data_IF_493578468432
#
_entry.id   IF_493578468432
#
_cell.length_a   1.000
_cell.length_b   1.000
_cell.length_c   1.000
_cell.angle_alpha   90.00
_cell.angle_beta   90.00
_cell.angle_gamma   90.00
#
_symmetry.space_group_name_H-M   'P 1'
#
loop_
_entity.id
_entity.type
_entity.pdbx_description
1 polymer ?
#
# COMPACT_ATOMS: atom_id res chain seq x y z
N UNK A 1 0.68 -28.46 80.75
CA UNK A 1 -0.50 -27.48 80.58
C UNK A 1 -0.28 -26.03 80.01
N UNK A 2 1.51 -26.38 79.43
CA UNK A 2 1.37 -25.11 78.25
C UNK A 2 1.51 -25.10 76.95
N UNK A 3 1.65 -26.52 76.50
CA UNK A 3 1.50 -27.15 75.26
C UNK A 3 0.24 -27.08 74.27
N UNK A 4 -0.81 -27.38 74.85
CA UNK A 4 -2.11 -27.31 74.69
C UNK A 4 -3.27 -25.42 74.45
N UNK A 5 -2.72 -24.91 74.89
CA UNK A 5 -2.98 -23.05 74.59
C UNK A 5 -2.09 -22.33 73.53
N UNK A 6 -0.91 -23.35 73.43
CA UNK A 6 -0.94 -22.44 72.03
C UNK A 6 -1.18 -23.27 70.88
N UNK A 7 -1.23 -24.10 70.82
CA UNK A 7 -1.91 -24.91 69.52
C UNK A 7 -3.63 -24.22 69.12
N UNK A 8 -4.17 -24.17 70.31
CA UNK A 8 -5.49 -23.25 70.39
C UNK A 8 -5.21 -21.90 69.48
N UNK A 9 -4.03 -21.25 70.00
CA UNK A 9 -3.92 -19.68 69.86
C UNK A 9 -3.70 -19.77 67.89
N UNK A 10 -3.24 -21.12 67.33
CA UNK A 10 -2.77 -21.35 66.26
C UNK A 10 -3.61 -21.73 65.09
N UNK A 11 -4.55 -22.14 65.86
CA UNK A 11 -6.02 -23.19 64.81
C UNK A 11 -6.59 -21.95 64.98
N UNK A 12 -7.39 -20.55 65.76
CA UNK A 12 -8.02 -19.24 65.47
C UNK A 12 -7.30 -18.41 64.54
N UNK A 13 -6.15 -18.09 64.74
CA UNK A 13 -5.13 -17.45 63.39
C UNK A 13 -5.31 -18.21 61.90
N UNK A 14 -5.44 -19.39 62.03
CA UNK A 14 -5.47 -19.97 60.32
C UNK A 14 -7.42 -19.67 60.39
N UNK A 15 -8.12 -19.46 60.93
CA UNK A 15 -9.10 -19.54 60.60
C UNK A 15 -9.76 -18.10 60.41
N UNK A 16 -9.20 -17.32 60.43
CA UNK A 16 -9.35 -16.08 60.39
C UNK A 16 -8.98 -15.75 58.45
N UNK A 17 -7.64 -15.96 58.64
CA UNK A 17 -7.01 -16.23 57.49
C UNK A 17 -7.64 -16.87 56.15
N UNK A 18 -8.29 -17.74 56.24
CA UNK A 18 -9.14 -18.46 55.16
C UNK A 18 -10.31 -17.89 54.86
N UNK A 19 -11.33 -17.00 55.22
CA UNK A 19 -12.37 -15.97 55.53
C UNK A 19 -12.07 -14.87 54.64
N UNK A 20 -10.54 -14.17 54.88
CA UNK A 20 -10.08 -12.89 54.22
C UNK A 20 -9.41 -13.46 53.15
N UNK A 21 -9.05 -14.92 52.72
CA UNK A 21 -8.76 -15.18 51.39
C UNK A 21 -10.24 -15.34 50.42
N UNK A 22 -10.97 -16.22 50.57
CA UNK A 22 -11.99 -16.49 50.28
C UNK A 22 -13.01 -15.21 49.95
N UNK A 23 -13.08 -13.46 50.47
CA UNK A 23 -13.69 -12.72 50.51
C UNK A 23 -12.69 -12.05 48.85
N UNK A 24 -11.36 -12.45 49.19
CA UNK A 24 -10.41 -11.40 48.22
C UNK A 24 -10.86 -12.18 46.91
N UNK A 25 -10.56 -13.12 46.84
CA UNK A 25 -11.18 -14.53 45.33
C UNK A 25 -12.48 -13.93 44.96
N UNK A 26 -13.34 -13.58 45.74
CA UNK A 26 -14.80 -13.26 45.03
C UNK A 26 -14.70 -11.60 44.58
N UNK A 27 -13.91 -10.88 45.46
CA UNK A 27 -13.51 -9.27 44.49
C UNK A 27 -12.93 -9.68 43.60
N UNK A 28 -11.84 -10.08 43.02
CA UNK A 28 -11.34 -10.14 41.78
C UNK A 28 -11.60 -11.24 41.07
N UNK A 29 -12.79 -11.98 41.24
CA UNK A 29 -13.47 -12.47 40.10
C UNK A 29 -15.15 -11.72 39.69
N UNK A 30 -15.52 -10.94 40.58
CA UNK A 30 -16.10 -9.99 40.31
C UNK A 30 -16.20 -8.70 39.07
N UNK A 31 -14.70 -7.98 39.77
CA UNK A 31 -13.89 -7.39 39.12
C UNK A 31 -13.62 -7.55 37.46
N UNK A 32 -13.69 -8.90 36.68
CA UNK A 32 -12.99 -9.55 35.56
C UNK A 32 -14.13 -9.61 34.86
N UNK A 33 -15.82 -10.24 35.28
CA UNK A 33 -16.51 -9.93 34.31
C UNK A 33 -17.31 -8.57 33.72
N UNK A 34 -16.61 -7.24 33.88
CA UNK A 34 -16.98 -6.30 33.85
C UNK A 34 -16.10 -5.41 32.40
N UNK A 35 -14.70 -5.98 31.82
CA UNK A 35 -13.84 -5.88 30.89
C UNK A 35 -14.33 -6.39 29.66
N UNK A 36 -15.65 -7.18 29.43
CA UNK A 36 -16.09 -7.01 27.80
C UNK A 36 -15.88 -5.63 27.10
N UNK A 37 -14.57 -5.38 26.75
CA UNK A 37 -14.03 -4.71 26.05
C UNK A 37 -15.07 -5.18 24.73
N UNK A 38 -15.67 -3.76 23.94
CA UNK A 38 -16.31 -4.41 22.77
C UNK A 38 -14.89 -3.95 21.95
N UNK A 39 -14.56 -5.28 21.57
CA UNK A 39 -13.49 -5.47 20.48
C UNK A 39 -14.95 -4.68 19.52
N UNK A 40 -13.69 -3.36 19.54
CA UNK A 40 -14.37 -2.47 18.02
C UNK A 40 -14.07 -3.54 16.42
N UNK A 41 -14.98 -3.69 16.31
CA UNK A 41 -14.73 -4.66 14.76
C UNK A 41 -14.83 -3.13 14.19
N UNK A 42 -13.28 -3.51 13.56
CA UNK A 42 -12.76 -2.30 12.67
C UNK A 42 -13.84 -2.34 11.57
N UNK A 43 -14.70 -1.43 11.37
CA UNK A 43 -15.82 -1.25 10.67
C UNK A 43 -15.15 -1.78 9.13
N UNK A 44 -15.43 -2.56 8.83
CA UNK A 44 -14.84 -2.71 7.42
C UNK A 44 -16.10 -1.77 6.26
N UNK A 45 -15.03 -0.81 6.28
CA UNK A 45 -15.14 0.69 5.08
C UNK A 45 -16.33 0.36 3.94
N UNK A 46 -17.59 0.72 3.83
CA UNK A 46 -18.38 0.23 2.80
C UNK A 46 -17.47 -0.04 1.71
N UNK A 47 -17.39 -1.38 1.00
CA UNK A 47 -16.84 -1.15 -0.21
C UNK A 47 -17.35 -0.27 -0.96
N UNK A 48 -16.10 0.20 -1.74
CA UNK A 48 -16.41 1.74 -2.50
C UNK A 48 -16.86 0.70 -4.17
N UNK A 49 -17.93 -0.22 -3.67
CA UNK A 49 -18.24 -1.00 -4.72
C UNK A 49 -18.76 -0.02 -6.04
N UNK A 50 -18.79 1.28 -5.89
CA UNK A 50 -20.12 2.23 -6.89
C UNK A 50 -18.84 3.48 -7.36
N UNK A 51 -17.40 3.41 -6.50
CA UNK A 51 -16.92 4.44 -7.01
C UNK A 51 -16.84 4.83 -8.73
N UNK A 52 -17.41 6.23 -9.05
CA UNK A 52 -16.81 6.09 -10.04
C UNK A 52 -15.09 5.59 -10.83
N UNK A 53 -14.31 6.14 -9.83
CA UNK A 53 -12.98 5.57 -10.25
C UNK A 53 -12.81 4.01 -10.12
N UNK A 54 -13.49 3.44 -9.52
CA UNK A 54 -13.61 2.03 -9.37
C UNK A 54 -14.08 1.47 -10.71
N UNK A 55 -15.62 1.76 -11.30
CA UNK A 55 -16.08 1.73 -12.35
C UNK A 55 -15.29 1.90 -13.93
N UNK A 56 -14.35 3.01 -13.36
CA UNK A 56 -13.67 3.28 -14.53
C UNK A 56 -12.52 2.60 -14.65
N UNK A 57 -11.33 2.22 -13.57
CA UNK A 57 -10.41 1.55 -13.54
C UNK A 57 -10.36 0.06 -13.55
N UNK A 58 -11.11 -0.15 -12.98
CA UNK A 58 -11.89 -1.62 -12.61
C UNK A 58 -10.62 -2.36 -12.12
N UNK A 59 -11.12 -3.72 -11.91
CA UNK A 59 -9.79 -4.83 -10.89
C UNK A 59 -9.62 -5.90 -12.07
N UNK A 60 -8.97 -5.60 -13.07
CA UNK A 60 -8.29 -6.29 -13.81
C UNK A 60 -7.11 -7.08 -13.00
N UNK A 61 -6.84 -8.35 -13.32
CA UNK A 61 -5.58 -8.89 -12.92
C UNK A 61 -4.50 -8.74 -13.39
N UNK A 62 -3.31 -7.66 -12.69
CA UNK A 62 -1.92 -7.90 -13.40
C UNK A 62 -0.55 -8.97 -12.18
N UNK A 63 0.38 -8.31 -12.66
CA UNK A 63 1.20 -9.51 -12.03
C UNK A 63 2.04 -8.20 -11.47
N UNK A 64 2.92 -8.30 -10.36
CA UNK A 64 4.10 -7.56 -9.94
C UNK A 64 5.35 -8.59 -10.09
N UNK A 65 6.44 -7.64 -10.36
CA UNK A 65 7.61 -7.83 -10.24
C UNK A 65 8.17 -9.46 -8.98
N UNK A 66 7.23 -9.69 -8.22
CA UNK A 66 7.71 -10.73 -7.55
C UNK A 66 6.56 -12.19 -7.79
N UNK A 67 5.99 -11.90 -8.93
CA UNK A 67 5.19 -13.30 -9.09
C UNK A 67 3.59 -13.24 -8.72
N UNK A 68 3.10 -11.82 -7.91
CA UNK A 68 2.10 -11.41 -6.85
C UNK A 68 0.96 -10.93 -7.72
N UNK A 69 -0.16 -11.71 -7.65
CA UNK A 69 -1.06 -10.91 -8.49
C UNK A 69 -1.63 -9.50 -7.88
N UNK A 70 -1.68 -8.74 -8.66
CA UNK A 70 -2.55 -6.97 -8.49
C UNK A 70 -3.62 -6.76 -9.13
N UNK A 71 -4.92 -6.41 -8.28
CA UNK A 71 -6.07 -6.09 -8.82
C UNK A 71 -5.56 -4.36 -9.43
N UNK A 72 -5.95 -3.92 -10.63
CA UNK A 72 -5.43 -2.58 -10.75
C UNK A 72 -5.86 -1.40 -9.66
N UNK A 73 -7.59 -1.42 -9.76
CA UNK A 73 -7.62 -0.16 -9.03
C UNK A 73 -7.63 -0.57 -7.38
N UNK A 74 -7.86 -1.94 -6.49
CA UNK A 74 -7.91 -1.65 -5.78
C UNK A 74 -6.58 -1.75 -4.92
N UNK A 75 -5.72 -2.25 -5.23
CA UNK A 75 -4.10 -2.76 -4.80
C UNK A 75 -3.45 -1.72 -4.91
N UNK A 76 -3.38 -1.28 -6.61
CA UNK A 76 -2.33 -0.46 -7.56
C UNK A 76 -2.87 1.10 -7.03
N UNK A 77 -4.30 1.60 -7.45
CA UNK A 77 -4.68 2.59 -7.35
C UNK A 77 -5.57 3.34 -6.16
N UNK A 78 -6.37 2.50 -5.77
CA UNK A 78 -7.34 3.02 -4.66
C UNK A 78 -7.07 4.09 -3.56
N UNK A 79 -7.10 4.78 -2.71
CA UNK A 79 -6.84 5.61 -2.20
C UNK A 79 -5.22 6.05 -1.98
N UNK A 80 -4.35 6.11 -2.64
CA UNK A 80 -3.14 6.35 -3.39
C UNK A 80 -3.04 7.60 -4.33
N UNK A 81 -1.46 8.23 -3.99
CA UNK A 81 -1.13 9.07 -5.05
C UNK A 81 -0.16 8.07 -5.76
N UNK A 82 -0.11 8.48 -6.97
CA UNK A 82 0.69 7.27 -8.02
C UNK A 82 0.93 7.98 -9.38
N UNK A 83 2.33 7.61 -9.38
CA UNK A 83 3.41 7.99 -10.53
C UNK A 83 3.49 7.01 -11.52
N UNK A 84 2.61 6.86 -12.59
CA UNK A 84 2.27 5.99 -13.27
C UNK A 84 3.13 6.12 -14.60
N UNK A 85 4.15 5.32 -15.37
CA UNK A 85 4.71 5.60 -16.67
C UNK A 85 4.58 3.83 -17.33
N UNK A 86 5.24 4.09 -18.96
CA UNK A 86 5.27 2.96 -19.17
C UNK A 86 7.03 2.39 -19.69
N UNK A 87 6.81 0.67 -20.25
CA UNK A 87 8.31 0.67 -20.34
C UNK A 87 7.90 -0.64 -20.63
N UNK A 88 9.35 -0.83 -21.29
CA UNK A 88 9.53 -3.06 -21.48
C UNK A 88 10.89 -3.10 -21.11
N UNK A 89 11.31 -4.39 -20.80
CA UNK A 89 13.04 -4.78 -20.32
C UNK A 89 13.94 -4.68 -21.21
N UNK A 90 13.38 -4.72 -22.93
CA UNK A 90 14.24 -4.60 -23.85
C UNK A 90 14.49 -3.44 -24.20
N UNK A 91 13.77 -1.95 -23.66
CA UNK A 91 14.04 -0.90 -24.17
C UNK A 91 15.63 -0.51 -23.95
N UNK A 92 16.55 0.06 -25.07
CA UNK A 92 17.79 0.62 -24.60
C UNK A 92 17.53 1.83 -25.03
N UNK A 93 17.04 2.82 -25.31
CA UNK A 93 16.65 4.07 -25.75
C UNK A 93 16.40 4.97 -24.43
N UNK A 94 14.72 5.02 -24.65
CA UNK A 94 13.94 6.27 -23.42
C UNK A 94 13.81 5.52 -22.44
N UNK A 95 13.25 4.38 -22.06
CA UNK A 95 13.32 3.63 -20.79
C UNK A 95 14.25 3.82 -19.88
N UNK A 96 15.63 3.84 -19.95
CA UNK A 96 16.80 3.76 -19.16
C UNK A 96 16.57 5.15 -18.17
N UNK A 97 16.73 6.37 -18.99
CA UNK A 97 16.93 7.68 -18.71
C UNK A 97 15.46 7.70 -17.66
N UNK A 98 14.30 7.79 -18.45
CA UNK A 98 12.84 7.69 -17.30
C UNK A 98 13.12 6.92 -16.29
N UNK A 99 13.99 5.78 -16.51
CA UNK A 99 14.25 4.91 -14.98
C UNK A 99 14.80 5.55 -14.24
N UNK A 100 16.19 6.26 -14.58
CA UNK A 100 16.74 6.84 -13.62
C UNK A 100 15.97 7.92 -12.68
N UNK A 101 15.42 8.80 -13.79
CA UNK A 101 14.67 9.89 -13.23
C UNK A 101 13.19 9.33 -12.12
N UNK A 102 13.06 8.25 -11.98
CA UNK A 102 11.86 7.86 -11.21
C UNK A 102 13.18 7.08 -9.51
N UNK A 103 14.29 7.22 -10.12
CA UNK A 103 15.46 6.87 -9.06
C UNK A 103 15.78 7.95 -7.79
N UNK A 104 15.35 9.12 -8.96
CA UNK A 104 15.56 9.99 -8.34
C UNK A 104 14.28 10.65 -7.74
N UNK A 105 13.03 10.79 -8.13
CA UNK A 105 11.66 11.00 -7.51
C UNK A 105 11.37 9.69 -6.76
N UNK A 106 11.81 8.75 -6.45
CA UNK A 106 11.87 7.88 -5.25
C UNK A 106 12.89 7.76 -3.70
N UNK A 107 13.70 8.65 -4.11
CA UNK A 107 15.15 9.21 -3.09
C UNK A 107 14.51 10.48 -2.82
N UNK A 108 13.99 11.42 -3.61
CA UNK A 108 12.89 12.41 -3.50
C UNK A 108 11.44 12.28 -1.94
N UNK A 109 10.66 11.11 -2.34
CA UNK A 109 9.74 11.16 -2.12
C UNK A 109 10.41 10.14 -0.16
N UNK A 110 11.60 10.01 -0.36
CA UNK A 110 11.73 9.04 1.20
C UNK A 110 10.78 7.96 1.60
N UNK A 111 10.20 8.30 2.70
CA UNK A 111 9.41 7.30 3.60
C UNK A 111 7.91 7.39 3.26
N UNK A 112 7.58 8.55 2.13
CA UNK A 112 6.20 8.78 1.70
C UNK A 112 5.86 7.36 1.06
N UNK A 113 6.87 6.92 0.09
CA UNK A 113 6.92 6.10 -1.21
C UNK A 113 6.81 4.79 -0.55
N UNK A 114 5.30 3.79 -0.63
CA UNK A 114 4.63 2.76 0.38
C UNK A 114 4.29 3.27 0.94
N UNK A 115 3.90 4.36 1.29
CA UNK A 115 2.42 4.42 2.55
C UNK A 115 1.39 5.27 1.84
N UNK A 116 1.66 6.84 0.93
CA UNK A 116 0.90 6.90 0.56
C UNK A 116 1.30 7.83 -1.27
N UNK A 117 2.24 7.56 -1.25
CA UNK A 117 2.64 7.37 -2.69
C UNK A 117 3.51 6.27 -3.13
N UNK A 118 2.79 6.29 -4.39
CA UNK A 118 3.42 4.73 -5.20
C UNK A 118 4.10 4.81 -6.48
N UNK A 119 4.86 4.78 -7.03
CA UNK A 119 4.97 4.26 -8.39
C UNK A 119 4.63 2.88 -9.28
N UNK A 120 4.32 3.03 -10.14
CA UNK A 120 3.92 1.51 -11.13
C UNK A 120 4.36 1.90 -12.14
N UNK A 121 5.18 1.31 -12.84
CA UNK A 121 5.32 1.08 -14.18
C UNK A 121 5.36 -0.10 -14.74
N UNK A 122 4.20 0.16 -15.72
CA UNK A 122 3.17 -0.95 -16.59
C UNK A 122 4.16 -1.49 -17.63
N UNK A 123 4.24 -2.60 -17.67
CA UNK A 123 5.02 -2.96 -19.04
C UNK A 123 4.03 -2.92 -20.81
N UNK A 124 4.58 -2.56 -21.87
CA UNK A 124 3.93 -2.35 -22.82
C UNK A 124 4.14 -3.55 -23.87
N UNK A 125 5.00 -4.38 -22.79
CA UNK A 125 5.06 -6.25 -23.94
C UNK A 125 5.18 -6.96 -23.18
N UNK A 126 4.07 -7.44 -22.63
CA UNK A 126 3.53 -8.41 -21.53
C UNK A 126 3.81 -9.82 -21.84
N UNK A 127 4.22 -10.40 -23.23
CA UNK A 127 4.44 -11.04 -23.72
C UNK A 127 6.25 -11.79 -23.76
N UNK A 128 6.80 -10.51 -23.33
CA UNK A 128 8.26 -10.80 -23.08
C UNK A 128 8.52 -10.27 -21.75
N UNK A 129 7.91 -9.51 -21.01
CA UNK A 129 7.96 -9.07 -19.29
C UNK A 129 7.55 -9.89 -18.72
N UNK A 130 8.09 -11.06 -18.13
CA UNK A 130 7.90 -12.03 -17.47
C UNK A 130 8.45 -10.97 -15.91
N UNK A 131 7.50 -11.49 -14.64
CA UNK A 131 8.07 -11.34 -13.14
C UNK A 131 9.42 -11.56 -13.02
N UNK A 132 10.37 -12.14 -13.38
CA UNK A 132 11.78 -12.84 -12.99
C UNK A 132 12.63 -11.29 -14.07
N UNK A 133 12.08 -11.23 -15.07
CA UNK A 133 12.52 -9.87 -16.26
C UNK A 133 12.44 -8.58 -15.63
N UNK A 134 10.96 -8.57 -14.64
CA UNK A 134 10.43 -7.57 -13.91
C UNK A 134 11.61 -6.78 -13.00
N UNK A 135 11.70 -8.25 -12.03
CA UNK A 135 12.55 -8.21 -10.76
C UNK A 135 13.76 -7.62 -11.10
N UNK A 136 14.67 -8.34 -12.42
CA UNK A 136 15.88 -7.79 -12.18
C UNK A 136 16.03 -6.51 -13.18
N UNK A 137 14.84 -6.34 -13.64
CA UNK A 137 14.86 -4.74 -13.87
C UNK A 137 14.40 -3.80 -12.76
N UNK A 138 13.68 -3.92 -11.57
CA UNK A 138 13.68 -3.26 -10.63
C UNK A 138 14.98 -3.09 -10.23
N UNK A 139 15.51 -4.40 -9.58
CA UNK A 139 17.23 -4.24 -8.95
C UNK A 139 17.90 -3.23 -9.64
N UNK A 140 17.90 -3.40 -11.10
CA UNK A 140 19.03 -2.08 -11.77
C UNK A 140 18.35 -0.97 -11.41
N UNK A 141 17.31 -0.31 -11.16
CA UNK A 141 16.75 0.94 -10.40
C UNK A 141 17.05 1.01 -9.31
N UNK A 142 17.17 0.21 -8.42
CA UNK A 142 17.33 -0.16 -6.65
C UNK A 142 16.00 0.41 -6.65
N UNK A 143 15.03 -0.04 -7.02
CA UNK A 143 13.27 -0.11 -6.69
C UNK A 143 13.26 -0.49 -5.32
N UNK A 144 12.92 0.60 -4.29
CA UNK A 144 12.21 0.49 -3.46
C UNK A 144 10.94 -0.31 -3.05
N UNK A 145 10.15 -0.47 -1.87
CA UNK A 145 9.03 -0.96 -1.75
C UNK A 145 8.30 0.12 -1.99
N UNK A 146 7.20 0.24 -2.56
CA UNK A 146 6.08 0.81 -3.21
C UNK A 146 6.38 1.33 -4.72
N UNK A 147 7.51 1.14 -5.34
CA UNK A 147 8.11 1.15 -6.69
C UNK A 147 7.75 -0.18 -7.60
N UNK A 148 6.10 -0.35 -7.82
CA UNK A 148 5.30 -1.65 -8.61
C UNK A 148 6.02 -2.10 -9.88
N UNK A 149 6.75 -2.55 -10.40
CA UNK A 149 7.07 -3.33 -12.12
C UNK A 149 5.43 -4.07 -12.25
N UNK A 150 4.46 -3.98 -13.10
CA UNK A 150 3.61 -5.04 -13.37
C UNK A 150 3.94 -5.33 -14.77
N UNK A 151 3.35 -6.23 -15.27
CA UNK A 151 2.85 -7.34 -16.35
C UNK A 151 1.71 -8.17 -16.22
N UNK A 152 0.93 -8.87 -16.84
CA UNK A 152 -0.13 -9.34 -17.09
C UNK A 152 -0.24 -9.90 -18.57
N UNK A 153 -1.41 -11.04 -18.53
CA UNK A 153 -1.95 -11.19 -19.89
C UNK A 153 -2.13 -10.30 -20.81
N UNK A 154 -2.34 -10.34 -21.65
CA UNK A 154 -2.04 -9.44 -23.07
C UNK A 154 -3.25 -8.37 -22.84
N UNK A 155 -4.33 -9.05 -22.48
CA UNK A 155 -5.87 -8.23 -22.66
C UNK A 155 -5.75 -7.74 -21.42
N UNK A 156 -5.37 -7.76 -20.19
CA UNK A 156 -5.52 -7.25 -18.89
C UNK A 156 -4.49 -5.86 -18.98
N UNK A 157 -3.02 -6.11 -19.36
CA UNK A 157 -2.03 -5.53 -19.74
C UNK A 157 -2.36 -4.26 -20.42
N UNK A 158 -3.04 -4.34 -21.69
CA UNK A 158 -3.70 -2.87 -23.01
C UNK A 158 -4.68 -2.68 -22.03
N UNK A 159 -5.89 -3.46 -21.21
CA UNK A 159 -6.95 -2.88 -21.03
C UNK A 159 -6.66 -1.57 -19.90
N UNK A 160 -5.80 -1.70 -19.02
CA UNK A 160 -4.52 -0.86 -17.95
C UNK A 160 -4.24 0.04 -18.79
N UNK A 161 -3.76 -0.08 -19.73
CA UNK A 161 -2.77 0.58 -20.62
C UNK A 161 -4.02 1.68 -21.04
N UNK A 162 -4.84 1.40 -22.09
CA UNK A 162 -6.07 1.78 -22.23
C UNK A 162 -6.60 3.07 -21.36
N UNK A 163 -6.61 2.50 -19.84
CA UNK A 163 -7.62 3.16 -18.90
C UNK A 163 -6.74 4.85 -18.31
N UNK A 164 -5.47 4.36 -18.80
CA UNK A 164 -4.65 5.35 -18.52
C UNK A 164 -4.50 6.14 -19.36
N UNK A 165 -4.30 6.07 -20.48
CA UNK A 165 -4.46 7.08 -21.92
C UNK A 165 -2.85 6.20 -22.36
N UNK A 166 -2.19 5.40 -22.12
CA UNK A 166 -0.77 4.72 -22.63
C UNK A 166 -0.62 3.29 -23.56
N UNK A 167 -1.89 3.11 -23.92
CA UNK A 167 -1.65 2.39 -25.10
C UNK A 167 -1.62 2.08 -26.23
N UNK A 168 -0.13 1.78 -26.65
CA UNK A 168 0.09 1.82 -27.83
C UNK A 168 0.04 0.40 -29.46
N UNK A 169 -0.63 0.27 -30.19
CA UNK A 169 0.36 -0.99 -31.17
C UNK A 169 1.15 -1.66 -31.13
N UNK A 170 2.08 -0.81 -31.02
CA UNK A 170 3.78 -0.88 -31.28
C UNK A 170 4.44 -0.23 -29.60
N UNK A 171 4.88 -1.33 -29.22
CA UNK A 171 5.72 -0.97 -27.92
C UNK A 171 7.08 0.35 -28.51
N UNK A 172 7.14 0.65 -29.42
CA UNK A 172 8.54 1.08 -29.79
C UNK A 172 7.64 2.61 -29.71
N UNK A 173 6.11 2.57 -30.19
CA UNK A 173 5.63 3.94 -30.08
C UNK A 173 5.32 4.14 -28.43
N UNK A 174 5.86 3.75 -27.32
CA UNK A 174 5.29 4.02 -25.93
C UNK A 174 5.80 5.35 -25.85
N UNK A 175 4.23 6.19 -24.98
CA UNK A 175 4.89 6.92 -24.42
C UNK A 175 5.98 7.67 -23.24
N UNK A 176 6.65 8.71 -23.55
CA UNK A 176 7.73 9.27 -22.37
C UNK A 176 6.80 9.77 -21.36
N UNK A 177 5.68 9.85 -21.42
CA UNK A 177 4.66 10.99 -20.18
C UNK A 177 4.67 9.73 -19.13
N UNK A 178 4.79 10.73 -18.46
CA UNK A 178 4.10 9.88 -16.90
C UNK A 178 3.15 10.61 -16.42
N UNK A 179 2.00 9.84 -15.79
CA UNK A 179 0.47 9.87 -15.11
C UNK A 179 0.60 10.14 -14.23
N UNK A 180 0.34 11.55 -13.25
CA UNK A 180 0.73 11.59 -11.78
C UNK A 180 -0.76 11.58 -11.42
N UNK A 181 -1.39 10.92 -10.65
CA UNK A 181 -3.02 10.87 -10.05
C UNK A 181 -3.26 10.66 -8.40
N UNK A 182 -3.92 11.66 -7.94
CA UNK A 182 -4.09 11.56 -6.52
C UNK A 182 -5.35 10.94 -6.34
N UNK A 183 -5.89 9.55 -5.97
CA UNK A 183 -7.53 8.91 -6.48
C UNK A 183 -8.23 9.40 -5.04
N UNK A 184 -7.48 10.34 -3.98
CA UNK A 184 -8.86 10.94 -2.59
C UNK A 184 -8.80 11.91 -3.51
N UNK A 185 -8.13 12.74 -4.28
CA UNK A 185 -9.06 14.04 -4.66
C UNK A 185 -9.54 14.22 -6.17
N UNK A 186 -8.84 13.48 -6.79
CA UNK A 186 -9.49 13.10 -8.48
C UNK A 186 -8.11 14.01 -9.04
N UNK A 187 -7.18 14.31 -8.43
CA UNK A 187 -6.17 15.34 -9.40
C UNK A 187 -5.52 14.36 -10.29
N UNK A 188 -5.49 15.01 -11.43
CA UNK A 188 -4.79 14.36 -12.69
C UNK A 188 -3.69 14.95 -13.03
N UNK A 189 -2.35 14.78 -13.17
CA UNK A 189 -1.34 15.83 -14.10
C UNK A 189 -0.72 15.10 -15.16
N UNK A 190 -0.13 15.28 -16.31
CA UNK A 190 0.87 14.55 -16.46
C UNK A 190 2.39 15.72 -16.93
N UNK A 191 3.54 14.30 -16.94
CA UNK A 191 4.52 15.15 -16.95
C UNK A 191 5.41 14.59 -18.11
N UNK A 192 6.57 15.04 -18.35
CA UNK A 192 7.84 14.42 -19.73
C UNK A 192 8.85 13.79 -18.81
N UNK A 193 8.50 12.36 -18.57
CA UNK A 193 9.34 11.39 -18.16
C UNK A 193 11.00 11.76 -18.65
N UNK A 194 11.24 12.03 -19.54
CA UNK A 194 12.36 12.67 -19.93
C UNK A 194 12.77 14.12 -19.79
N UNK A 195 11.97 14.96 -18.77
CA UNK A 195 12.68 16.43 -18.32
C UNK A 195 13.75 16.23 -17.35
N UNK A 196 14.22 17.16 -16.96
CA UNK A 196 15.38 17.18 -15.52
C UNK A 196 14.53 16.47 -14.47
N UNK A 197 14.81 15.94 -13.31
CA UNK A 197 14.54 15.15 -12.56
C UNK A 197 13.57 16.56 -11.12
N UNK A 198 14.24 17.72 -11.22
CA UNK A 198 13.65 18.99 -10.44
C UNK A 198 12.26 19.11 -11.15
N UNK A 199 12.05 19.39 -12.21
CA UNK A 199 11.20 19.64 -12.52
C UNK A 199 9.70 18.54 -12.49
N UNK A 200 10.61 17.45 -12.97
CA UNK A 200 9.51 16.44 -12.78
C UNK A 200 8.78 16.29 -11.12
N UNK A 201 9.91 16.50 -10.16
CA UNK A 201 9.79 16.63 -8.70
C UNK A 201 8.33 17.31 -8.49
N UNK A 202 8.41 18.85 -9.34
CA UNK A 202 7.84 19.99 -8.63
C UNK A 202 6.36 19.32 -9.12
N UNK A 203 6.26 18.42 -10.26
CA UNK A 203 5.07 18.15 -10.96
C UNK A 203 3.90 17.16 -9.82
N UNK A 204 4.94 16.33 -9.63
CA UNK A 204 5.05 15.65 -8.89
C UNK A 204 4.59 15.93 -6.99
N UNK A 205 5.24 16.78 -6.31
CA UNK A 205 4.71 17.63 -5.19
C UNK A 205 3.74 18.23 -5.50
N UNK A 206 3.28 19.15 -6.24
CA UNK A 206 1.87 19.68 -6.77
C UNK A 206 0.84 18.76 -6.78
N UNK A 207 0.65 17.31 -6.53
CA UNK A 207 -0.23 16.20 -6.78
C UNK A 207 -0.31 15.62 -5.31
N UNK A 208 0.99 15.30 -4.93
CA UNK A 208 0.93 14.57 -3.91
C UNK A 208 0.87 15.25 -2.51
N UNK A 209 1.35 17.04 -3.03
CA UNK A 209 0.25 17.78 -1.69
C UNK A 209 -0.93 18.50 -2.00
N UNK A 210 -1.57 17.66 -2.97
CA UNK A 210 -3.06 18.42 -2.91
C UNK A 210 -3.92 17.58 -2.04
N UNK A 211 -4.69 18.20 -1.30
CA UNK A 211 -5.92 17.72 -0.34
C UNK A 211 -7.43 17.87 -0.62
N UNK A 212 -7.98 16.85 -0.32
CA UNK A 212 -9.32 17.38 -0.58
C UNK A 212 -9.93 18.56 0.07
N UNK A 213 -10.66 19.32 -0.80
CA UNK A 213 -11.16 20.24 -0.64
C UNK A 213 -10.63 21.76 -1.31
N UNK A 214 -9.34 21.39 -1.34
CA UNK A 214 -8.55 22.42 -2.38
C UNK A 214 -9.48 23.02 -3.55
N UNK A 215 -9.42 24.41 -3.70
CA UNK A 215 -10.12 24.83 -4.72
C UNK A 215 -9.36 24.58 -6.13
N UNK A 216 -9.80 24.04 -7.51
CA UNK A 216 -9.18 24.00 -8.30
C UNK A 216 -9.91 25.12 -9.66
#
# INVERSE_FOLDING_TARGET
MKLTDEIKGRAERLKGSRALWLLLTIAICVGFLVSSGAAQSKGSQPEDKDSPARNYFTDVQLINQDGKPMRFYTDLLKDKVVIINTFFTTCTSVCPPMSRNLERVQSWLGDRLGKDVYIISISVDPTVDTPPRLKDYAQKYKARPGWFFVTGNKENAEFALRKIGQFVESKDDHSTVMIIGNLRTGLWKKAMGMAKPEDLIKVVESVVDDKPGDVK
#
